data_IF_632876422366
#
_entry.id   IF_632876422366
#
_cell.length_a   1.000
_cell.length_b   1.000
_cell.length_c   1.000
_cell.angle_alpha   90.00
_cell.angle_beta   90.00
_cell.angle_gamma   90.00
#
_symmetry.space_group_name_H-M   'P 1'
#
loop_
_entity.id
_entity.type
_entity.pdbx_description
1 polymer ?
#
# COMPACT_ATOMS: atom_id res chain seq x y z
N UNK A 1 -27.71 -18.18 10.30
CA UNK A 1 -28.75 -16.34 9.85
C UNK A 1 -27.30 -16.36 8.28
N UNK A 2 -25.99 -16.57 8.86
CA UNK A 2 -25.20 -15.77 7.54
C UNK A 2 -25.46 -16.52 6.29
N UNK A 3 -25.83 -18.14 6.47
CA UNK A 3 -25.70 -18.83 4.62
C UNK A 3 -26.96 -18.51 4.70
N UNK A 4 -28.34 -17.95 5.28
CA UNK A 4 -29.69 -17.42 4.54
C UNK A 4 -29.48 -16.53 3.86
N UNK A 5 -28.47 -15.69 4.82
CA UNK A 5 -28.58 -14.20 4.10
C UNK A 5 -27.35 -14.09 2.64
N UNK A 6 -26.50 -15.04 2.95
CA UNK A 6 -25.81 -14.85 1.34
C UNK A 6 -26.62 -15.56 0.23
N UNK A 7 -27.02 -16.94 0.71
CA UNK A 7 -28.08 -16.94 -0.36
C UNK A 7 -29.15 -16.16 -0.88
N UNK A 8 -29.78 -15.43 -0.14
CA UNK A 8 -30.38 -14.57 -0.56
C UNK A 8 -29.87 -13.49 -1.66
N UNK A 9 -28.70 -12.85 -0.89
CA UNK A 9 -27.92 -11.86 -1.42
C UNK A 9 -27.56 -12.22 -3.19
N UNK A 10 -26.78 -13.70 -3.14
CA UNK A 10 -26.42 -14.40 -5.06
C UNK A 10 -27.26 -14.59 -5.48
N UNK A 11 -28.64 -14.89 -5.03
CA UNK A 11 -30.00 -14.93 -5.94
C UNK A 11 -30.65 -13.42 -6.58
N UNK A 12 -30.52 -12.22 -5.34
CA UNK A 12 -30.86 -11.07 -6.09
C UNK A 12 -29.97 -10.27 -7.08
N UNK A 13 -28.58 -10.72 -6.61
CA UNK A 13 -27.32 -10.25 -7.53
C UNK A 13 -27.23 -10.96 -8.91
N UNK A 14 -27.94 -12.07 -8.95
CA UNK A 14 -27.86 -13.19 -10.74
C UNK A 14 -28.09 -12.58 -11.60
N UNK A 15 -29.32 -11.60 -11.46
CA UNK A 15 -29.57 -10.93 -12.59
C UNK A 15 -29.47 -9.16 -12.77
N UNK A 16 -28.80 -8.64 -12.15
CA UNK A 16 -27.89 -7.30 -12.11
C UNK A 16 -26.93 -7.45 -13.01
N UNK A 17 -26.48 -6.46 -14.07
CA UNK A 17 -25.79 -5.91 -15.10
C UNK A 17 -24.47 -6.29 -14.36
N UNK A 18 -23.77 -5.72 -13.23
CA UNK A 18 -23.23 -5.39 -12.76
C UNK A 18 -23.19 -5.36 -10.83
N UNK A 19 -23.34 -6.45 -10.67
CA UNK A 19 -23.16 -7.19 -9.50
C UNK A 19 -22.45 -6.31 -8.46
N UNK A 20 -22.95 -6.08 -7.45
CA UNK A 20 -21.68 -5.49 -6.26
C UNK A 20 -22.42 -6.60 -4.95
N UNK A 21 -21.63 -7.15 -4.19
CA UNK A 21 -21.69 -8.08 -3.26
C UNK A 21 -21.07 -7.65 -1.80
N UNK A 22 -21.87 -7.16 -0.88
CA UNK A 22 -20.98 -6.71 0.62
C UNK A 22 -21.44 -7.75 1.19
N UNK A 23 -20.14 -8.68 2.01
CA UNK A 23 -20.74 -9.53 3.01
C UNK A 23 -19.52 -9.28 4.03
N UNK A 24 -19.56 -7.93 4.02
CA UNK A 24 -19.13 -7.13 5.48
C UNK A 24 -19.53 -7.57 6.56
N UNK A 25 -18.85 -7.44 7.90
CA UNK A 25 -19.32 -8.32 9.21
C UNK A 25 -19.81 -9.41 9.61
N UNK A 26 -19.83 -10.66 9.02
CA UNK A 26 -20.30 -11.74 8.43
C UNK A 26 -19.88 -12.65 9.27
N UNK A 27 -18.51 -12.51 9.96
CA UNK A 27 -18.01 -13.42 10.62
C UNK A 27 -17.62 -14.38 9.73
N UNK A 28 -17.61 -14.31 8.55
CA UNK A 28 -16.92 -15.39 7.35
C UNK A 28 -15.13 -16.03 8.21
N UNK A 29 -15.06 -17.14 8.21
CA UNK A 29 -13.94 -17.86 8.23
C UNK A 29 -13.73 -18.33 6.88
N UNK A 30 -14.39 -19.13 6.06
CA UNK A 30 -14.01 -19.63 4.57
C UNK A 30 -14.97 -18.78 3.82
N UNK A 31 -14.81 -19.31 2.42
CA UNK A 31 -15.67 -18.87 1.45
C UNK A 31 -16.61 -20.19 0.76
N UNK A 32 -16.04 -21.10 1.64
CA UNK A 32 -16.89 -22.66 1.13
C UNK A 32 -18.45 -22.57 0.55
N UNK A 33 -19.38 -22.32 1.10
CA UNK A 33 -20.97 -21.74 1.48
C UNK A 33 -21.25 -20.47 0.31
N UNK A 34 -19.98 -19.84 -0.56
CA UNK A 34 -20.60 -18.88 -1.70
C UNK A 34 -19.86 -19.63 -2.81
N UNK A 35 -19.81 -21.25 -3.03
CA UNK A 35 -19.97 -21.68 -4.05
C UNK A 35 -20.55 -20.78 -5.28
N UNK A 36 -21.57 -20.95 -5.44
CA UNK A 36 -22.85 -20.31 -6.88
C UNK A 36 -21.88 -19.02 -7.10
N UNK A 37 -20.92 -18.06 -6.37
CA UNK A 37 -20.93 -16.82 -6.60
C UNK A 37 -19.72 -16.86 -7.80
N UNK A 38 -19.05 -17.82 -7.64
CA UNK A 38 -17.78 -18.02 -8.66
C UNK A 38 -18.21 -18.41 -10.30
N UNK A 39 -19.36 -18.86 -10.21
CA UNK A 39 -19.99 -19.29 -11.36
C UNK A 39 -20.69 -18.15 -12.24
N UNK A 40 -20.57 -16.92 -11.27
CA UNK A 40 -21.25 -15.19 -11.50
C UNK A 40 -20.26 -14.54 -12.56
N UNK A 41 -20.32 -14.64 -13.65
CA UNK A 41 -19.55 -13.36 -14.32
C UNK A 41 -20.17 -12.00 -14.40
N UNK A 42 -21.01 -11.54 -13.24
CA UNK A 42 -21.95 -9.95 -13.75
C UNK A 42 -21.21 -9.31 -12.40
N UNK A 43 -20.17 -9.93 -11.51
CA UNK A 43 -19.94 -8.92 -10.05
C UNK A 43 -18.26 -8.53 -10.36
N UNK A 44 -18.86 -7.09 -10.65
CA UNK A 44 -18.09 -5.91 -10.42
C UNK A 44 -16.89 -5.78 -9.19
N UNK A 45 -17.59 -5.96 -8.26
CA UNK A 45 -17.24 -5.72 -6.90
C UNK A 45 -17.39 -6.54 -5.93
N UNK A 46 -16.46 -6.94 -4.95
CA UNK A 46 -16.86 -7.70 -3.96
C UNK A 46 -16.54 -7.34 -2.77
N UNK A 47 -16.56 -7.20 -1.53
CA UNK A 47 -16.28 -6.79 0.09
C UNK A 47 -16.91 -7.83 0.41
N UNK A 48 -15.33 -8.32 1.18
CA UNK A 48 -15.38 -9.09 2.58
C UNK A 48 -14.39 -8.49 3.72
N UNK A 49 -15.14 -7.00 3.97
CA UNK A 49 -14.08 -6.76 4.94
C UNK A 49 -14.67 -7.06 6.37
N UNK A 50 -13.80 -6.61 7.32
CA UNK A 50 -14.44 -6.89 8.68
C UNK A 50 -14.84 -8.84 8.82
N UNK A 51 -14.20 -9.51 8.02
CA UNK A 51 -14.11 -11.39 8.59
C UNK A 51 -12.87 -11.71 9.31
N UNK A 52 -12.93 -13.01 9.53
CA UNK A 52 -11.74 -13.83 9.94
C UNK A 52 -11.63 -14.80 8.72
N UNK A 53 -10.91 -14.33 7.45
CA UNK A 53 -10.94 -15.23 6.42
C UNK A 53 -9.39 -15.40 6.86
N UNK A 54 -9.28 -16.46 6.85
CA UNK A 54 -7.41 -16.97 6.75
C UNK A 54 -6.95 -17.05 5.37
N UNK A 55 -7.69 -17.58 3.85
CA UNK A 55 -7.48 -17.81 2.61
C UNK A 55 -8.76 -17.18 1.86
N UNK A 56 -8.01 -16.75 0.78
CA UNK A 56 -9.08 -16.38 -0.56
C UNK A 56 -8.84 -17.60 -1.31
N UNK A 57 -10.17 -18.42 -1.75
CA UNK A 57 -9.84 -19.65 -3.15
C UNK A 57 -9.34 -18.95 -4.12
N UNK A 58 -8.75 -19.70 -4.77
CA UNK A 58 -7.77 -19.53 -6.56
C UNK A 58 -9.32 -19.43 -7.23
N UNK A 59 -10.18 -20.25 -6.88
CA UNK A 59 -11.89 -19.98 -7.50
C UNK A 59 -12.38 -18.10 -7.72
N UNK A 60 -11.92 -16.70 -6.94
CA UNK A 60 -12.01 -15.60 -7.45
C UNK A 60 -10.75 -15.58 -8.83
N UNK A 61 -10.27 -16.37 -9.28
CA UNK A 61 -10.13 -15.72 -10.59
C UNK A 61 -11.14 -16.43 -11.99
N UNK A 62 -12.48 -16.46 -11.58
CA UNK A 62 -13.13 -16.87 -12.15
C UNK A 62 -14.44 -15.67 -12.14
N UNK A 63 -14.19 -14.55 -11.43
CA UNK A 63 -15.21 -13.47 -11.43
C UNK A 63 -14.22 -12.52 -12.60
N UNK A 64 -14.15 -13.33 -13.67
CA UNK A 64 -13.81 -12.03 -14.75
C UNK A 64 -13.44 -10.92 -15.08
N UNK A 65 -14.99 -10.15 -14.71
CA UNK A 65 -15.51 -9.05 -15.04
C UNK A 65 -15.56 -8.07 -13.51
N UNK A 66 -14.76 -8.85 -12.04
CA UNK A 66 -14.39 -8.27 -10.96
C UNK A 66 -13.04 -6.69 -10.72
N UNK A 67 -13.21 -5.51 -10.41
CA UNK A 67 -12.81 -4.08 -11.21
C UNK A 67 -12.91 -4.03 -9.46
N UNK A 68 -13.44 -4.95 -8.21
CA UNK A 68 -13.25 -3.76 -6.85
C UNK A 68 -13.47 -5.43 -6.30
N UNK A 69 -11.75 -5.63 -5.02
CA UNK A 69 -11.74 -6.36 -4.09
C UNK A 69 -11.39 -6.03 -2.98
N UNK A 70 -12.50 -6.20 -1.99
CA UNK A 70 -11.85 -5.44 -0.58
C UNK A 70 -12.09 -6.79 0.27
N UNK A 71 -11.03 -6.93 0.78
CA UNK A 71 -10.79 -8.01 1.60
C UNK A 71 -10.30 -7.63 3.54
N UNK A 72 -10.29 -5.93 3.39
CA UNK A 72 -9.53 -4.89 4.43
C UNK A 72 -10.47 -6.15 5.82
N UNK A 73 -9.01 -5.99 7.28
CA UNK A 73 -9.32 -6.30 8.06
C UNK A 73 -9.62 -8.00 8.32
N UNK A 74 -9.38 -8.81 8.14
CA UNK A 74 -9.43 -10.42 8.11
C UNK A 74 -7.99 -10.95 8.22
N UNK A 75 -7.61 -12.50 8.50
CA UNK A 75 -6.53 -12.96 8.98
C UNK A 75 -5.56 -13.48 8.18
N UNK A 76 -5.74 -12.85 6.97
CA UNK A 76 -5.34 -13.93 5.55
C UNK A 76 -3.35 -13.87 5.72
N UNK A 77 -2.96 -14.17 5.41
CA UNK A 77 -1.46 -15.01 5.47
C UNK A 77 -0.53 -14.62 3.78
N UNK A 78 -1.91 -15.13 3.06
CA UNK A 78 -0.87 -14.91 1.62
C UNK A 78 -2.50 -15.18 0.55
N UNK A 79 -2.05 -14.70 -0.56
CA UNK A 79 -3.14 -14.27 -1.36
C UNK A 79 -3.08 -15.43 -2.66
N UNK A 80 -4.26 -15.94 -3.42
CA UNK A 80 -4.15 -16.18 -4.92
C UNK A 80 -3.74 -15.92 -5.70
N UNK A 81 -3.55 -16.12 -6.93
CA UNK A 81 -2.73 -15.11 -8.17
C UNK A 81 -3.56 -13.73 -9.01
N UNK A 82 -4.00 -13.16 -8.03
CA UNK A 82 -5.04 -12.07 -8.32
C UNK A 82 -4.57 -10.88 -9.33
N UNK A 83 -3.09 -11.12 -9.27
CA UNK A 83 -2.96 -10.26 -10.80
C UNK A 83 -3.80 -10.71 -12.16
N UNK A 84 -3.84 -12.16 -11.88
CA UNK A 84 -4.85 -12.23 -13.28
C UNK A 84 -5.78 -11.47 -13.30
N UNK A 85 -6.47 -11.45 -12.65
CA UNK A 85 -8.24 -10.21 -12.69
C UNK A 85 -7.61 -9.11 -13.52
N UNK A 86 -8.21 -9.11 -15.13
CA UNK A 86 -7.51 -8.72 -15.55
C UNK A 86 -8.29 -7.00 -15.40
N UNK A 87 -9.52 -6.72 -15.20
CA UNK A 87 -9.92 -5.81 -14.84
C UNK A 87 -10.30 -5.30 -13.04
N UNK A 88 -9.22 -6.08 -12.46
CA UNK A 88 -9.14 -5.51 -11.20
C UNK A 88 -8.38 -4.12 -10.93
N UNK A 89 -9.42 -3.16 -10.63
CA UNK A 89 -8.79 -1.69 -10.54
C UNK A 89 -8.28 -1.35 -8.93
N UNK A 90 -8.83 -1.93 -8.17
CA UNK A 90 -9.21 -1.34 -6.72
C UNK A 90 -9.01 -2.91 -5.90
N UNK A 91 -7.66 -2.61 -5.28
CA UNK A 91 -7.29 -4.24 -4.42
C UNK A 91 -7.48 -3.66 -3.26
N UNK A 92 -8.26 -3.75 -2.23
CA UNK A 92 -7.75 -3.30 -0.26
C UNK A 92 -7.56 -4.99 -0.06
N UNK A 93 -6.60 -5.35 1.07
CA UNK A 93 -5.98 -6.07 1.24
C UNK A 93 -5.37 -5.74 3.02
N UNK A 94 -5.97 -4.15 3.22
CA UNK A 94 -5.64 -3.66 4.55
C UNK A 94 -6.11 -4.19 5.45
N UNK A 95 -5.10 -4.63 6.83
CA UNK A 95 -5.37 -5.08 8.29
C UNK A 95 -5.32 -6.51 8.07
N UNK A 96 -4.01 -7.12 7.34
CA UNK A 96 -4.13 -8.50 7.24
C UNK A 96 -2.78 -9.04 8.03
N UNK A 97 -2.51 -10.37 7.36
CA UNK A 97 -0.71 -11.00 8.45
C UNK A 97 -0.10 -10.94 7.09
N UNK A 98 -0.30 -10.94 5.77
CA UNK A 98 0.30 -11.22 4.75
C UNK A 98 1.99 -10.77 5.07
N UNK A 99 2.79 -11.50 4.51
CA UNK A 99 3.73 -11.63 4.28
C UNK A 99 4.93 -12.15 2.87
N UNK A 100 3.74 -12.57 2.32
CA UNK A 100 4.09 -13.04 0.94
C UNK A 100 3.23 -12.48 -0.18
N UNK A 101 3.40 -11.45 -0.49
CA UNK A 101 2.75 -10.74 -1.47
C UNK A 101 3.71 -10.47 -2.36
N UNK A 102 4.05 -11.63 -3.60
CA UNK A 102 5.13 -11.51 -4.44
C UNK A 102 4.60 -11.63 -5.67
N UNK A 103 4.43 -10.59 -6.51
CA UNK A 103 4.27 -10.40 -7.86
C UNK A 103 5.05 -10.85 -8.96
N UNK A 104 4.38 -11.91 -9.63
CA UNK A 104 5.47 -12.91 -10.48
C UNK A 104 6.16 -12.35 -11.47
N UNK A 105 6.88 -12.36 -12.14
CA UNK A 105 7.73 -11.68 -13.49
C UNK A 105 6.46 -12.51 -14.95
N UNK A 106 5.82 -11.35 -15.47
CA UNK A 106 4.97 -11.61 -16.18
C UNK A 106 4.43 -10.78 -16.96
N UNK A 107 3.85 -11.11 -18.60
CA UNK A 107 3.07 -9.93 -19.04
C UNK A 107 2.00 -9.82 -18.43
N UNK A 108 0.93 -8.78 -19.25
CA UNK A 108 -0.38 -8.84 -18.22
C UNK A 108 -0.71 -8.70 -17.41
N UNK A 109 0.44 -8.78 -16.19
CA UNK A 109 -0.68 -8.99 -14.74
C UNK A 109 -1.27 -7.63 -14.37
N UNK A 110 -1.96 -7.56 -13.32
CA UNK A 110 -2.77 -6.15 -13.29
C UNK A 110 -2.93 -5.26 -14.38
N UNK A 111 -3.05 -5.27 -15.27
CA UNK A 111 -3.14 -4.18 -16.29
C UNK A 111 -3.96 -3.08 -16.17
N UNK A 112 -4.81 -3.35 -15.13
CA UNK A 112 -5.97 -2.19 -15.08
C UNK A 112 -5.79 -1.67 -13.61
N UNK A 113 -4.74 -2.07 -12.95
CA UNK A 113 -4.66 -1.68 -11.22
C UNK A 113 -4.31 -0.24 -11.18
N UNK A 114 -5.35 0.53 -10.69
CA UNK A 114 -5.09 1.98 -9.67
C UNK A 114 -4.68 2.24 -8.39
N UNK A 115 -5.15 1.39 -7.60
CA UNK A 115 -5.03 1.51 -6.43
C UNK A 115 -5.20 0.03 -5.55
N UNK A 116 -3.95 -0.06 -5.03
CA UNK A 116 -3.43 -1.32 -4.68
C UNK A 116 -3.30 -0.80 -2.45
N UNK A 117 -3.93 -1.24 -1.60
CA UNK A 117 -3.56 -1.18 0.01
C UNK A 117 -3.00 -2.69 0.15
N UNK A 118 -2.50 -1.88 0.74
CA UNK A 118 -1.35 -3.30 1.69
C UNK A 118 -1.35 -3.03 3.05
N UNK A 119 -1.68 -1.86 3.72
CA UNK A 119 -1.28 -1.18 4.91
C UNK A 119 -1.96 -2.32 6.18
N UNK A 120 -1.12 -1.67 6.82
CA UNK A 120 -1.23 -3.12 7.96
C UNK A 120 -1.03 -4.41 8.08
N UNK A 121 -0.38 -4.98 7.21
CA UNK A 121 0.37 -5.91 7.17
C UNK A 121 1.98 -6.41 7.74
N UNK A 122 2.32 -7.76 7.40
CA UNK A 122 3.63 -7.88 8.05
C UNK A 122 5.04 -8.45 6.65
N UNK A 123 4.61 -7.18 5.72
CA UNK A 123 5.15 -7.06 4.06
C UNK A 123 6.65 -6.44 5.10
N UNK A 124 7.49 -7.05 4.32
CA UNK A 124 9.05 -6.97 3.91
C UNK A 124 9.39 -6.34 2.75
N UNK A 125 10.68 -6.19 2.74
CA UNK A 125 11.29 -5.08 1.18
C UNK A 125 11.47 -6.56 -0.15
N UNK A 126 11.15 -7.92 -0.01
CA UNK A 126 11.09 -9.26 -0.67
C UNK A 126 9.12 -8.84 -1.60
N UNK A 127 8.74 -7.78 -0.35
CA UNK A 127 6.98 -7.87 -1.97
C UNK A 127 7.76 -7.38 -3.08
N UNK A 128 8.75 -6.44 -2.75
CA UNK A 128 9.22 -5.53 -4.08
C UNK A 128 9.90 -6.62 -5.57
N UNK A 129 8.97 -7.42 -6.03
CA UNK A 129 9.77 -8.19 -6.85
C UNK A 129 9.55 -7.43 -8.43
N UNK A 130 10.79 -8.04 -8.96
CA UNK A 130 10.52 -7.52 -11.15
C UNK A 130 9.19 -7.32 -11.21
N UNK A 131 8.01 -8.45 -11.18
CA UNK A 131 6.92 -8.15 -11.41
C UNK A 131 6.02 -7.14 -10.62
N UNK A 132 6.26 -6.61 -9.61
CA UNK A 132 5.65 -5.49 -8.79
C UNK A 132 6.00 -4.16 -9.71
N UNK A 133 6.62 -3.95 -9.87
CA UNK A 133 6.68 -2.74 -10.76
C UNK A 133 6.54 -3.02 -12.27
N UNK A 134 6.26 -3.60 -12.93
CA UNK A 134 5.26 -3.78 -13.88
C UNK A 134 3.93 -3.21 -14.20
N UNK A 135 3.39 -2.85 -12.93
CA UNK A 135 2.17 -2.05 -12.33
C UNK A 135 1.89 -0.62 -13.17
N UNK A 136 2.25 -0.56 -14.20
CA UNK A 136 2.35 1.15 -14.62
C UNK A 136 1.11 1.68 -14.05
N UNK A 137 -0.31 1.16 -14.28
CA UNK A 137 -1.25 1.91 -14.10
C UNK A 137 -1.27 2.21 -12.69
N UNK A 138 -1.01 2.16 -11.62
CA UNK A 138 -0.87 2.19 -10.54
C UNK A 138 -0.74 3.79 -9.75
N UNK A 139 -1.98 3.89 -9.43
CA UNK A 139 -2.35 5.40 -8.82
C UNK A 139 -1.79 6.00 -7.40
N UNK A 140 -2.38 5.16 -6.82
CA UNK A 140 -2.11 4.98 -5.09
C UNK A 140 -1.48 3.67 -4.87
N UNK A 141 -0.79 3.82 -4.56
CA UNK A 141 -0.06 2.67 -3.25
C UNK A 141 0.08 2.99 -1.52
N UNK A 142 -0.72 2.23 -0.90
CA UNK A 142 -0.60 2.09 0.43
C UNK A 142 0.20 1.21 1.13
N UNK A 143 1.27 1.20 1.92
CA UNK A 143 1.66 0.67 2.18
C UNK A 143 2.62 0.45 3.45
N UNK A 144 1.17 1.40 4.48
CA UNK A 144 1.46 1.96 5.88
C UNK A 144 1.87 0.68 6.86
N UNK A 145 2.22 0.88 8.14
CA UNK A 145 2.69 -0.14 8.95
C UNK A 145 2.89 -1.67 9.01
N UNK A 146 3.57 -1.45 8.12
CA UNK A 146 4.52 -2.95 7.28
C UNK A 146 5.71 -2.91 8.21
N UNK A 147 6.91 -4.02 7.15
CA UNK A 147 8.54 -4.22 8.03
C UNK A 147 9.23 -4.04 6.14
N UNK A 148 9.06 -2.51 5.81
CA UNK A 148 9.80 -2.55 4.73
C UNK A 148 10.77 -1.66 5.09
N UNK A 149 12.34 -2.13 4.89
CA UNK A 149 13.59 -1.70 5.52
C UNK A 149 13.96 -0.77 4.38
N UNK A 150 14.29 -0.87 2.79
CA UNK A 150 14.49 -0.49 1.99
C UNK A 150 13.48 -0.49 0.76
N UNK A 151 12.98 0.84 0.09
CA UNK A 151 12.25 1.38 -1.38
C UNK A 151 13.34 1.06 -2.58
N UNK A 152 13.40 -0.32 -3.03
CA UNK A 152 14.32 -0.29 -4.44
C UNK A 152 14.08 0.95 -5.34
N UNK A 153 14.90 1.25 -6.26
CA UNK A 153 15.16 2.59 -6.91
C UNK A 153 14.25 2.22 -8.00
N UNK A 154 13.72 0.90 -8.67
CA UNK A 154 12.70 0.28 -9.04
C UNK A 154 11.56 0.95 -8.97
N UNK A 155 11.19 1.60 -8.01
CA UNK A 155 9.96 2.31 -7.52
C UNK A 155 9.56 3.42 -8.62
N UNK A 156 10.28 3.81 -9.54
CA UNK A 156 10.50 4.88 -10.60
C UNK A 156 9.70 4.60 -11.94
N UNK A 157 9.72 3.34 -12.58
CA UNK A 157 8.61 2.55 -12.97
C UNK A 157 7.34 2.79 -12.42
N UNK A 158 6.81 2.76 -11.65
CA UNK A 158 5.51 3.02 -10.94
C UNK A 158 5.31 5.18 -11.51
N UNK A 159 5.73 5.24 -12.58
CA UNK A 159 5.69 6.67 -12.89
C UNK A 159 4.07 7.58 -13.45
N UNK A 160 3.02 6.62 -13.43
CA UNK A 160 2.07 7.29 -12.81
C UNK A 160 1.32 7.38 -11.42
N UNK A 161 2.83 7.09 -10.49
CA UNK A 161 1.80 6.97 -8.93
C UNK A 161 1.46 8.75 -8.81
N UNK A 162 0.90 8.69 -7.90
CA UNK A 162 0.06 10.22 -7.39
C UNK A 162 0.03 10.09 -5.68
N UNK A 163 0.05 8.85 -5.42
CA UNK A 163 -0.03 8.53 -3.22
C UNK A 163 0.48 8.00 -3.50
N UNK A 164 1.37 7.69 -2.30
CA UNK A 164 2.78 6.55 -1.92
C UNK A 164 2.58 6.84 -0.87
N UNK A 165 2.16 6.02 0.57
CA UNK A 165 2.22 6.00 1.74
C UNK A 165 2.75 4.50 2.47
N UNK A 166 4.00 5.17 2.89
CA UNK A 166 4.90 4.43 3.60
C UNK A 166 5.12 4.85 5.03
N UNK A 167 4.28 5.10 5.60
CA UNK A 167 3.81 5.84 7.54
C UNK A 167 4.18 4.32 8.32
N UNK A 168 4.94 4.39 9.35
CA UNK A 168 5.23 2.98 10.19
C UNK A 168 6.00 2.21 9.97
N UNK A 169 6.96 2.37 9.09
CA UNK A 169 7.75 0.97 8.64
C UNK A 169 8.84 1.36 9.15
N UNK A 170 9.87 0.88 8.56
CA UNK A 170 11.30 0.55 9.05
C UNK A 170 12.51 1.30 7.81
N UNK A 171 11.84 2.09 6.99
CA UNK A 171 12.86 2.80 6.23
C UNK A 171 13.83 3.42 6.43
N UNK A 172 15.34 3.11 6.33
CA UNK A 172 16.52 3.39 6.79
C UNK A 172 17.03 4.65 6.08
N UNK A 173 16.44 4.47 4.51
CA UNK A 173 16.50 5.50 3.63
C UNK A 173 15.48 5.89 2.40
N UNK A 174 15.23 6.65 1.09
CA UNK A 174 14.42 6.33 0.33
C UNK A 174 15.46 6.24 -0.91
N UNK A 175 15.49 5.65 -2.07
CA UNK A 175 16.22 5.88 -3.48
C UNK A 175 15.99 7.19 -3.78
N UNK A 176 16.96 7.81 -4.62
CA UNK A 176 16.74 8.83 -5.21
C UNK A 176 16.23 8.92 -6.39
N UNK A 177 15.89 7.58 -6.73
CA UNK A 177 14.59 7.51 -7.84
C UNK A 177 13.44 7.75 -7.17
N UNK A 178 13.19 8.16 -6.59
CA UNK A 178 11.85 8.65 -5.90
C UNK A 178 11.51 10.22 -6.66
N UNK A 179 12.54 10.80 -6.55
CA UNK A 179 12.28 12.14 -7.58
C UNK A 179 12.06 12.23 -8.97
N UNK A 180 12.04 10.75 -9.57
CA UNK A 180 11.12 10.50 -11.18
C UNK A 180 10.03 10.02 -11.22
N UNK A 181 9.26 10.17 -10.06
CA UNK A 181 7.77 10.10 -10.17
C UNK A 181 7.35 11.76 -10.12
N UNK A 182 7.06 11.91 -11.13
CA UNK A 182 6.36 13.33 -11.57
C UNK A 182 5.29 13.14 -11.45
N UNK A 183 4.42 12.69 -11.53
CA UNK A 183 2.93 12.32 -10.65
C UNK A 183 2.40 12.33 -9.40
N UNK A 184 3.90 12.12 -8.76
CA UNK A 184 3.38 12.03 -7.35
C UNK A 184 2.96 13.06 -6.64
N UNK A 185 1.93 13.24 -5.81
CA UNK A 185 1.39 14.24 -5.77
C UNK A 185 1.28 14.17 -3.88
N UNK A 186 1.50 13.10 -2.92
CA UNK A 186 0.87 12.51 -1.57
C UNK A 186 1.91 11.84 -1.34
N UNK A 187 3.02 12.11 -0.71
CA UNK A 187 4.12 11.30 0.01
C UNK A 187 4.28 11.43 1.93
N UNK A 188 4.03 10.05 2.12
CA UNK A 188 3.86 10.01 3.62
C UNK A 188 5.06 8.92 4.30
N UNK A 189 6.01 9.27 4.72
CA UNK A 189 7.14 9.03 5.15
C UNK A 189 7.27 8.91 6.63
N UNK A 190 5.99 9.39 7.58
CA UNK A 190 6.08 9.61 9.03
C UNK A 190 6.11 7.98 9.66
N UNK A 191 7.22 7.94 10.80
CA UNK A 191 7.53 6.88 11.64
C UNK A 191 8.30 6.07 10.90
N UNK A 192 9.12 6.36 10.43
CA UNK A 192 10.21 5.63 10.09
C UNK A 192 11.56 6.10 10.54
N UNK A 193 12.57 5.47 9.81
CA UNK A 193 14.17 5.73 10.58
C UNK A 193 15.05 6.28 9.68
N UNK A 194 14.59 7.61 8.97
CA UNK A 194 14.61 8.12 7.56
C UNK A 194 15.89 9.39 9.07
N UNK A 195 17.06 9.51 8.72
CA UNK A 195 17.98 10.35 9.14
C UNK A 195 18.18 11.80 7.86
N UNK A 196 18.28 11.67 7.06
CA UNK A 196 18.05 12.68 5.86
C UNK A 196 17.34 12.25 4.18
N UNK A 197 16.80 12.96 3.36
CA UNK A 197 16.21 12.96 2.18
C UNK A 197 16.96 13.03 1.00
N UNK A 198 17.36 12.06 0.11
CA UNK A 198 17.92 12.10 -1.21
C UNK A 198 17.46 13.62 -1.80
N UNK A 199 17.99 14.38 -2.22
CA UNK A 199 18.00 15.61 -2.77
C UNK A 199 16.76 16.34 -4.02
N UNK A 200 17.11 14.93 -5.08
CA UNK A 200 15.77 14.89 -5.44
C UNK A 200 14.67 14.76 -5.57
N UNK A 201 14.21 14.51 -4.27
CA UNK A 201 12.73 15.44 -3.37
C UNK A 201 12.16 16.61 -3.95
N UNK A 202 13.74 17.28 -3.38
CA UNK A 202 13.85 18.81 -4.08
C UNK A 202 13.13 19.14 -5.39
N UNK A 203 13.02 18.19 -6.76
CA UNK A 203 12.71 18.59 -7.97
C UNK A 203 11.41 18.13 -7.91
N UNK A 204 10.44 17.59 -7.23
CA UNK A 204 9.74 17.25 -7.03
C UNK A 204 8.62 18.86 -6.81
N UNK A 205 6.83 18.58 -6.88
CA UNK A 205 6.49 19.54 -6.74
C UNK A 205 5.48 19.50 -5.14
N UNK A 206 6.42 19.49 -4.26
CA UNK A 206 5.97 19.23 -2.97
C UNK A 206 5.43 20.64 -1.94
N UNK A 207 5.60 22.13 -2.63
CA UNK A 207 5.25 23.31 -2.73
C UNK A 207 4.01 23.69 -2.91
N UNK A 208 3.00 22.80 -3.81
CA UNK A 208 2.10 22.90 -4.33
C UNK A 208 1.07 23.21 -3.53
N UNK A 209 -0.52 23.51 -3.20
CA UNK A 209 -1.77 23.44 -2.19
C UNK A 209 -2.02 21.96 -2.49
N UNK A 210 -1.64 21.57 -3.22
CA UNK A 210 -2.50 20.27 -3.75
C UNK A 210 -1.53 19.02 -3.43
N UNK A 211 -0.04 19.31 -2.80
CA UNK A 211 0.76 18.40 -2.60
C UNK A 211 0.55 18.11 -1.02
N UNK A 212 1.07 17.13 -0.51
CA UNK A 212 1.25 16.33 0.69
C UNK A 212 2.58 16.20 0.98
N UNK A 213 3.36 16.68 1.58
CA UNK A 213 4.61 15.45 2.14
C UNK A 213 4.41 15.25 3.69
N UNK A 214 4.49 14.47 4.02
CA UNK A 214 4.63 14.06 5.50
C UNK A 214 5.75 13.61 6.03
N UNK A 215 6.49 14.35 6.66
CA UNK A 215 8.15 13.62 7.21
C UNK A 215 8.14 13.56 8.86
N UNK A 216 6.94 13.55 9.59
CA UNK A 216 7.21 13.82 11.42
C UNK A 216 7.57 12.48 11.86
N UNK A 217 7.90 12.23 13.07
CA UNK A 217 8.11 11.06 13.60
C UNK A 217 9.12 10.36 13.05
N UNK A 218 10.54 10.75 12.31
CA UNK A 218 12.23 10.37 12.21
C UNK A 218 12.65 10.61 12.96
N UNK A 219 13.86 10.16 12.92
CA UNK A 219 15.27 10.60 13.68
C UNK A 219 16.17 11.92 12.78
N UNK A 220 15.50 12.74 12.17
CA UNK A 220 15.94 13.47 11.05
C UNK A 220 17.57 13.61 11.93
N UNK A 221 18.69 14.02 11.48
CA UNK A 221 19.99 14.66 11.36
C UNK A 221 19.41 16.79 11.65
N UNK A 222 19.82 17.15 12.76
CA UNK A 222 19.51 18.74 13.59
C UNK A 222 19.52 19.21 11.73
N UNK A 223 19.55 19.37 11.22
CA UNK A 223 19.85 20.58 10.03
C UNK A 223 18.83 20.33 9.30
N UNK A 224 17.91 19.06 9.23
CA UNK A 224 16.48 18.74 8.76
C UNK A 224 15.43 18.96 9.68
N UNK A 225 15.78 18.54 10.77
CA UNK A 225 15.06 19.01 12.04
C UNK A 225 14.67 20.17 12.52
N UNK A 226 15.67 20.83 12.41
CA UNK A 226 15.67 22.52 12.30
C UNK A 226 14.69 23.18 11.46
N UNK A 227 14.49 22.83 10.06
CA UNK A 227 13.46 23.14 9.03
C UNK A 227 12.55 22.47 8.65
N UNK A 228 11.94 21.41 9.41
CA UNK A 228 10.89 20.73 9.69
C UNK A 228 9.91 21.15 10.90
N UNK A 229 10.39 22.07 11.69
CA UNK A 229 10.09 22.75 12.92
C UNK A 229 9.06 24.08 11.83
N UNK A 230 10.06 24.67 11.26
CA UNK A 230 9.62 26.44 9.87
C UNK A 230 8.75 25.42 9.22
N UNK A 231 8.02 24.30 9.19
CA UNK A 231 7.11 23.50 8.01
C UNK A 231 7.86 22.72 6.79
N UNK A 232 7.28 21.96 5.65
CA UNK A 232 7.80 21.03 4.98
C UNK A 232 8.31 22.01 3.63
N UNK A 233 7.60 22.71 3.82
CA UNK A 233 8.34 23.85 2.64
C UNK A 233 9.66 24.44 2.55
N UNK A 234 10.18 24.71 4.29
CA UNK A 234 11.32 25.01 4.39
C UNK A 234 12.58 23.14 4.51
N UNK A 235 12.19 21.95 4.55
CA UNK A 235 13.01 21.46 4.22
C UNK A 235 12.88 21.13 2.63
N UNK A 236 11.80 21.57 2.08
CA UNK A 236 11.73 21.27 0.32
C UNK A 236 12.70 22.57 -0.10
N UNK A 237 13.03 23.66 0.56
CA UNK A 237 14.29 24.70 0.03
C UNK A 237 15.23 24.03 0.40
N UNK A 238 15.68 23.56 1.26
CA UNK A 238 16.84 23.17 1.98
C UNK A 238 17.44 22.53 1.44
N UNK A 239 16.79 21.31 1.11
CA UNK A 239 17.04 19.96 0.30
C UNK A 239 17.27 20.54 -1.47
N UNK A 240 17.09 21.70 -1.96
CA UNK A 240 17.50 22.28 -2.99
C UNK A 240 18.76 23.13 -3.05
N UNK A 241 19.47 23.34 -1.67
CA UNK A 241 20.36 23.94 -1.46
C UNK A 241 21.80 23.33 -1.39
N UNK A 242 22.65 23.83 -1.91
CA UNK A 242 23.80 23.13 -2.15
C UNK A 242 24.89 22.79 -1.13
N UNK A 243 24.36 23.89 -0.05
CA UNK A 243 24.61 23.43 1.55
C UNK A 243 24.15 22.28 1.68
N UNK A 244 22.81 21.78 1.13
CA UNK A 244 22.41 20.70 1.87
C UNK A 244 22.62 19.11 0.79
N UNK A 245 23.06 19.87 -0.19
CA UNK A 245 23.67 18.48 -0.94
C UNK A 245 24.93 18.06 -0.49
N UNK A 246 26.14 19.35 0.21
CA UNK A 246 27.52 18.64 0.64
C UNK A 246 27.11 17.83 1.50
N UNK A 247 25.85 18.18 2.54
CA UNK A 247 26.06 17.48 3.85
C UNK A 247 25.60 16.18 3.27
N UNK A 248 24.35 15.79 2.74
CA UNK A 248 23.74 14.47 2.26
C UNK A 248 25.22 13.63 1.97
N UNK A 249 26.05 13.89 0.71
CA UNK A 249 27.18 13.64 0.46
C UNK A 249 27.86 13.05 1.25
N UNK A 250 28.33 14.04 2.74
CA UNK A 250 29.01 13.59 3.64
C UNK A 250 28.31 12.35 4.38
N UNK A 251 27.36 12.75 4.85
CA UNK A 251 26.32 11.24 5.14
C UNK A 251 26.11 10.42 4.65
N UNK A 252 26.10 9.96 3.30
CA UNK A 252 26.49 8.62 2.80
C UNK A 252 27.76 8.48 2.44
N UNK A 253 28.82 9.11 2.33
CA UNK A 253 29.87 8.69 2.60
C UNK A 253 30.75 8.03 3.81
N UNK A 254 30.28 8.78 4.91
CA UNK A 254 29.79 8.01 6.22
C UNK A 254 29.78 7.01 6.76
N UNK A 255 29.31 6.63 6.24
CA UNK A 255 28.37 5.14 6.41
C UNK A 255 27.85 4.89 7.66
N UNK A 256 27.00 5.98 7.93
CA UNK A 256 26.74 6.12 9.91
C UNK A 256 25.40 5.01 9.71
N UNK A 257 25.39 3.57 10.39
CA UNK A 257 24.50 3.10 10.66
C UNK A 257 23.12 3.60 10.48
N UNK A 258 22.19 3.23 10.10
CA UNK A 258 20.45 3.31 10.45
C UNK A 258 20.31 3.23 11.91
N UNK A 259 19.55 4.32 12.83
CA UNK A 259 18.85 3.84 14.02
C UNK A 259 17.95 2.86 14.21
N UNK A 260 18.29 2.31 15.23
CA UNK A 260 17.48 0.99 15.37
C UNK A 260 16.31 0.37 15.18
N UNK A 261 15.97 -0.59 14.82
CA UNK A 261 14.88 -1.31 14.42
C UNK A 261 13.91 -0.87 15.68
N UNK A 262 12.77 -0.16 15.79
CA UNK A 262 11.63 -0.58 16.95
C UNK A 262 11.16 -1.54 16.94
N UNK A 263 10.77 -2.30 18.02
CA UNK A 263 10.80 -3.34 18.51
C UNK A 263 8.81 -4.11 18.28
N UNK A 264 8.73 -5.11 17.90
CA UNK A 264 7.23 -5.50 17.44
C UNK A 264 6.34 -5.66 18.17
N UNK A 265 6.24 -5.96 19.07
CA UNK A 265 5.60 -6.34 20.39
C UNK A 265 4.30 -5.07 20.52
N UNK A 266 4.77 -3.87 20.83
CA UNK A 266 3.67 -2.59 20.68
C UNK A 266 2.88 -2.66 19.31
N UNK A 267 3.58 -2.63 18.23
CA UNK A 267 2.18 -2.20 16.73
C UNK A 267 1.12 -3.70 16.92
N UNK A 268 1.47 -4.45 17.11
CA UNK A 268 0.06 -5.85 17.02
C UNK A 268 -0.56 -5.50 18.52
N UNK A 269 0.02 -4.89 19.67
CA UNK A 269 -1.08 -4.43 19.84
C UNK A 269 -2.31 -2.91 20.00
N UNK A 270 -1.49 -2.30 19.13
CA UNK A 270 -2.24 -1.24 18.44
C UNK A 270 -3.20 -1.89 17.26
N UNK A 271 -2.79 -2.74 16.53
CA UNK A 271 -3.55 -2.90 15.41
C UNK A 271 -4.47 -4.01 15.79
N UNK A 272 -4.96 -4.39 17.23
CA UNK A 272 -6.17 -4.85 17.83
C UNK A 272 -7.20 -3.88 18.01
N UNK A 273 -6.70 -2.71 18.52
CA UNK A 273 -7.63 -1.53 18.77
C UNK A 273 -7.48 -0.26 18.13
N UNK A 274 -7.13 -0.06 16.63
CA UNK A 274 -7.19 1.11 15.62
C UNK A 274 -8.37 0.67 15.00
N UNK A 275 -9.71 1.40 15.68
CA UNK A 275 -10.45 1.67 14.67
C UNK A 275 -10.38 2.67 13.76
N UNK A 276 -9.28 2.59 12.75
CA UNK A 276 -9.49 3.22 11.82
C UNK A 276 -9.80 2.72 10.40
N UNK A 277 -10.66 3.33 10.32
CA UNK A 277 -11.52 3.22 8.97
C UNK A 277 -11.01 4.43 8.38
N UNK A 278 -9.73 4.86 7.26
CA UNK A 278 -10.18 5.51 6.80
C UNK A 278 -10.45 6.08 5.80
N UNK A 279 -11.90 6.78 5.83
CA UNK A 279 -13.01 6.87 4.91
C UNK A 279 -12.88 6.65 3.03
N UNK A 280 -13.08 5.82 3.04
CA UNK A 280 -13.09 5.59 1.23
C UNK A 280 -14.13 6.63 0.47
N UNK A 281 -13.69 7.59 -0.02
CA UNK A 281 -14.72 8.25 -1.19
C UNK A 281 -13.91 8.02 -2.16
#
# INVERSE_FOLDING_TARGET
MTTKIIRKTLEEAKDLPFAELDFSDKNLVHLEDMTRMWDMNNITRLTLAHNKLTEIPSNIAYLVNLEILNVFNNDLVDVPDLWKLKKLRILNLGMNQLHNFKVPTGSNLFPMMEILDLSYNNLTDETFTEGFFTIESLRALYLSDNELEYLPPQIKQLFNLRILALRDNQLADVPQEIGELSNLRELHLQGNRLQVLPPQIGHMDFLSPRAILKLDSNPWVPPIEDQLVLGVSHVIEYVRSDTYRYLFGRHMQANVPPPEKSERGSRRLTRKNSKASLNGR
#
